data_IF_035755492324
#
_entry.id   IF_035755492324
#
_cell.length_a   1.000
_cell.length_b   1.000
_cell.length_c   1.000
_cell.angle_alpha   90.00
_cell.angle_beta   90.00
_cell.angle_gamma   90.00
#
_symmetry.space_group_name_H-M   'P 1'
#
loop_
_entity.id
_entity.type
_entity.pdbx_description
1 polymer ?
#
# COMPACT_ATOMS: atom_id res chain seq x y z
N UNK A 1 29.34 -17.71 -9.89
CA UNK A 1 29.43 -16.19 -10.09
C UNK A 1 28.71 -15.45 -10.25
N UNK A 2 28.47 -14.82 -8.69
CA UNK A 2 27.62 -14.09 -8.70
C UNK A 2 28.12 -13.69 -6.57
N UNK A 3 28.85 -12.44 -6.39
CA UNK A 3 28.36 -11.46 -5.92
C UNK A 3 28.95 -10.05 -6.13
N UNK A 4 29.65 -9.64 -6.89
CA UNK A 4 29.92 -8.15 -7.10
C UNK A 4 29.65 -7.33 -7.86
N UNK A 5 28.02 -7.58 -8.44
CA UNK A 5 27.51 -6.11 -9.06
C UNK A 5 26.53 -6.18 -8.48
N UNK A 6 25.51 -6.04 -6.94
CA UNK A 6 25.12 -5.79 -6.15
C UNK A 6 25.35 -4.50 -5.50
N UNK A 7 26.72 -4.46 -4.87
CA UNK A 7 27.11 -3.95 -4.19
C UNK A 7 27.80 -2.19 -4.93
N UNK A 8 27.79 -2.59 -6.13
CA UNK A 8 28.24 -1.09 -7.06
C UNK A 8 27.32 -0.39 -7.57
N UNK A 9 26.12 -0.63 -7.50
CA UNK A 9 24.58 0.21 -7.24
C UNK A 9 24.53 0.70 -6.34
N UNK A 10 24.71 -0.15 -5.09
CA UNK A 10 24.39 0.79 -4.01
C UNK A 10 25.09 1.77 -3.51
N UNK A 11 26.79 1.91 -4.28
CA UNK A 11 27.69 3.31 -3.54
C UNK A 11 27.43 3.97 -4.61
N UNK A 12 26.60 4.02 -5.66
CA UNK A 12 25.99 4.82 -6.80
C UNK A 12 25.09 5.76 -5.99
N UNK A 13 23.97 5.42 -5.53
CA UNK A 13 22.63 5.87 -4.90
C UNK A 13 23.27 6.82 -3.63
N UNK A 14 24.14 6.40 -2.83
CA UNK A 14 24.68 6.50 -1.90
C UNK A 14 25.25 8.36 -2.03
N UNK A 15 26.68 7.44 -3.00
CA UNK A 15 26.85 9.11 -4.00
C UNK A 15 26.50 10.42 -4.42
N UNK A 16 25.15 10.03 -4.92
CA UNK A 16 24.25 11.28 -5.53
C UNK A 16 23.32 11.90 -4.30
N UNK A 17 23.17 11.17 -2.85
CA UNK A 17 22.60 11.79 -1.85
C UNK A 17 23.56 12.58 -0.63
N UNK A 18 25.03 12.54 -1.25
CA UNK A 18 25.62 13.06 -0.72
C UNK A 18 26.59 14.96 -1.18
N UNK A 19 25.81 15.05 -2.44
CA UNK A 19 25.46 16.20 -3.43
C UNK A 19 24.68 17.36 -3.22
N UNK A 20 23.80 16.99 -2.12
CA UNK A 20 22.54 17.68 -1.89
C UNK A 20 22.65 18.22 -0.67
N UNK A 21 23.37 19.50 -0.05
CA UNK A 21 23.42 19.62 1.11
C UNK A 21 23.35 21.22 1.60
N UNK A 22 22.00 20.95 2.44
CA UNK A 22 21.42 22.53 3.36
C UNK A 22 21.06 22.08 4.53
N UNK A 23 21.25 22.19 5.75
CA UNK A 23 20.79 21.94 7.39
C UNK A 23 19.44 21.37 7.09
N UNK A 24 18.43 21.77 6.51
CA UNK A 24 17.46 21.21 6.95
C UNK A 24 17.19 19.67 5.95
N UNK A 25 18.41 19.71 5.56
CA UNK A 25 17.95 17.98 4.81
C UNK A 25 19.31 17.15 5.19
N UNK A 26 19.72 17.55 6.15
CA UNK A 26 20.36 16.66 7.22
C UNK A 26 19.51 15.26 7.83
N UNK A 27 18.37 16.02 8.55
CA UNK A 27 17.31 15.02 9.03
C UNK A 27 16.66 14.28 7.98
N UNK A 28 16.27 14.73 6.91
CA UNK A 28 15.71 14.22 5.72
C UNK A 28 16.31 12.98 5.54
N UNK A 29 17.85 13.39 4.55
CA UNK A 29 18.28 12.55 4.75
C UNK A 29 18.95 10.88 5.20
N UNK A 30 18.98 11.62 7.01
CA UNK A 30 19.20 10.60 7.62
C UNK A 30 18.21 9.66 8.10
N UNK A 31 16.45 10.33 7.54
CA UNK A 31 15.33 9.63 7.38
C UNK A 31 15.24 8.47 6.54
N UNK A 32 15.67 8.83 5.61
CA UNK A 32 15.76 8.55 4.30
C UNK A 32 16.87 7.06 4.08
N UNK A 33 18.08 7.29 4.95
CA UNK A 33 18.86 6.63 5.01
C UNK A 33 18.27 5.85 5.96
N UNK A 34 17.79 5.32 7.11
CA UNK A 34 16.83 4.59 7.54
C UNK A 34 16.45 3.79 7.38
N UNK A 35 14.62 4.74 6.90
CA UNK A 35 13.95 3.20 5.77
C UNK A 35 14.52 2.68 4.66
N UNK A 36 15.23 3.14 4.20
CA UNK A 36 16.16 2.25 3.33
C UNK A 36 17.01 1.45 3.94
N UNK A 37 17.53 1.47 4.42
CA UNK A 37 18.14 0.56 5.31
C UNK A 37 17.33 -0.77 5.96
N UNK A 38 16.16 0.18 6.90
CA UNK A 38 14.89 -1.26 7.49
C UNK A 38 14.51 -1.86 6.48
N UNK A 39 14.16 -1.27 5.38
CA UNK A 39 13.46 -1.92 4.52
C UNK A 39 14.23 -3.03 3.81
N UNK A 40 15.91 -2.68 3.72
CA UNK A 40 16.79 -4.02 2.26
C UNK A 40 16.93 -4.72 3.96
N UNK A 41 17.20 -4.27 5.01
CA UNK A 41 17.20 -5.53 6.37
C UNK A 41 16.29 -6.86 6.71
N UNK A 42 14.84 -6.45 6.37
CA UNK A 42 13.79 -6.40 6.01
C UNK A 42 13.56 -7.50 5.24
N UNK A 43 13.83 -7.16 3.93
CA UNK A 43 14.08 -8.12 3.04
C UNK A 43 15.12 -9.18 2.85
N UNK A 44 15.89 -9.12 3.03
CA UNK A 44 17.46 -9.77 3.12
C UNK A 44 16.68 -11.04 4.11
N UNK A 45 16.69 -10.66 5.37
CA UNK A 45 16.07 -11.80 6.52
C UNK A 45 14.76 -12.82 6.10
N UNK A 46 13.74 -11.91 4.67
CA UNK A 46 12.18 -12.56 4.85
C UNK A 46 12.08 -13.20 3.25
N UNK A 47 12.93 -12.72 2.83
CA UNK A 47 12.59 -12.83 1.10
C UNK A 47 13.30 -14.55 1.05
N UNK A 48 12.80 -15.40 0.34
CA UNK A 48 12.68 -16.71 -0.23
C UNK A 48 12.60 -16.54 -1.53
N UNK A 49 13.90 -16.56 -2.25
CA UNK A 49 14.04 -17.85 -3.63
C UNK A 49 13.53 -18.62 -3.89
N UNK A 50 12.30 -18.43 -5.36
CA UNK A 50 11.25 -19.40 -5.80
C UNK A 50 11.65 -19.89 -6.84
N UNK A 51 12.01 -21.09 -7.61
CA UNK A 51 11.47 -21.68 -9.30
C UNK A 51 10.59 -21.42 -9.38
N UNK A 52 10.19 -21.19 -10.56
CA UNK A 52 9.10 -20.95 -11.66
C UNK A 52 7.95 -21.72 -11.22
N UNK A 53 8.45 -23.34 -11.08
CA UNK A 53 7.58 -24.39 -10.24
C UNK A 53 6.88 -24.16 -8.90
N UNK A 54 7.80 -23.44 -8.01
CA UNK A 54 7.39 -23.46 -6.72
C UNK A 54 6.33 -21.83 -6.84
N UNK A 55 6.33 -21.02 -7.73
CA UNK A 55 5.98 -19.93 -7.62
C UNK A 55 3.99 -20.25 -8.32
N UNK A 56 3.92 -21.36 -9.09
CA UNK A 56 3.34 -22.03 -9.78
C UNK A 56 2.86 -22.66 -8.48
N UNK A 57 3.09 -23.30 -7.12
CA UNK A 57 2.92 -24.47 -6.61
C UNK A 57 1.40 -23.49 -5.86
N UNK A 58 2.63 -22.29 -5.23
CA UNK A 58 2.65 -21.27 -4.24
C UNK A 58 1.40 -20.65 -4.76
N UNK A 59 1.00 -20.45 -6.09
CA UNK A 59 -0.04 -19.62 -6.43
C UNK A 59 -1.30 -20.56 -6.24
N UNK A 60 -1.45 -21.65 -7.05
CA UNK A 60 -2.38 -22.09 -7.14
C UNK A 60 -3.20 -22.77 -6.00
N UNK A 61 -1.88 -23.07 -4.70
CA UNK A 61 -2.33 -23.61 -2.99
C UNK A 61 -2.66 -22.36 -2.42
N UNK A 62 -2.11 -21.10 -2.75
CA UNK A 62 -2.57 -19.88 -1.95
C UNK A 62 -3.85 -19.75 -2.44
N UNK A 63 -4.43 -19.24 -3.59
CA UNK A 63 -5.47 -19.22 -4.34
C UNK A 63 -6.84 -19.64 -4.05
N UNK A 64 -6.25 -21.09 -3.69
CA UNK A 64 -7.45 -21.69 -3.52
C UNK A 64 -7.52 -21.72 -2.04
N UNK A 65 -7.07 -21.68 -0.65
CA UNK A 65 -6.77 -21.44 0.58
C UNK A 65 -7.73 -19.84 0.46
N UNK A 66 -7.32 -18.95 0.01
CA UNK A 66 -7.87 -17.30 0.22
C UNK A 66 -9.01 -17.80 -0.66
N UNK A 67 -9.53 -18.42 -1.45
CA UNK A 67 -10.83 -18.87 -2.00
C UNK A 67 -12.05 -19.13 -0.74
N UNK A 68 -11.47 -20.41 -0.25
CA UNK A 68 -11.98 -20.99 0.84
C UNK A 68 -11.88 -20.54 2.75
N UNK A 69 -11.06 -19.80 2.67
CA UNK A 69 -11.22 -19.11 3.52
C UNK A 69 -10.57 -17.66 3.47
N UNK A 70 -11.26 -16.57 3.21
CA UNK A 70 -10.79 -15.26 3.18
C UNK A 70 -9.79 -14.90 4.39
N UNK A 71 -10.32 -14.95 5.73
CA UNK A 71 -9.73 -14.39 6.54
C UNK A 71 -8.06 -14.81 6.88
N UNK A 72 -7.95 -16.10 6.02
CA UNK A 72 -6.06 -16.10 5.41
C UNK A 72 -5.81 -14.59 5.04
N UNK A 73 -5.57 -13.76 5.50
CA UNK A 73 -4.56 -12.65 4.75
C UNK A 73 -3.22 -13.03 4.63
N UNK A 74 -2.71 -13.89 5.01
CA UNK A 74 -1.29 -14.58 4.35
C UNK A 74 -1.28 -14.96 3.30
N UNK A 75 -2.38 -16.13 2.83
CA UNK A 75 -2.86 -16.58 1.75
C UNK A 75 -2.81 -15.85 0.17
N UNK A 76 -3.98 -14.44 0.60
CA UNK A 76 -4.07 -13.49 -0.11
C UNK A 76 -2.71 -12.94 -0.06
N UNK A 77 -1.76 -12.06 0.60
CA UNK A 77 -0.48 -11.97 0.39
C UNK A 77 0.06 -13.08 -0.58
N UNK A 78 0.31 -14.06 -0.63
CA UNK A 78 0.97 -14.75 -1.05
C UNK A 78 0.84 -15.04 -2.46
N UNK A 79 -0.61 -15.15 -3.00
CA UNK A 79 -1.39 -15.02 -4.06
C UNK A 79 -0.82 -13.74 -4.98
N UNK A 80 -1.02 -12.50 -4.10
CA UNK A 80 -0.55 -11.35 -4.83
C UNK A 80 0.81 -11.01 -5.04
N UNK A 81 1.26 -11.74 -4.43
CA UNK A 81 3.29 -11.49 -4.72
C UNK A 81 3.31 -12.37 -6.15
N UNK A 82 2.71 -14.24 -5.93
CA UNK A 82 3.18 -14.98 -7.12
C UNK A 82 2.34 -14.26 -8.56
N UNK A 83 0.82 -13.61 -8.41
CA UNK A 83 0.61 -12.85 -9.22
C UNK A 83 0.92 -11.29 -10.05
N UNK A 84 1.53 -10.61 -9.07
CA UNK A 84 1.34 -9.20 -8.96
C UNK A 84 2.66 -8.79 -10.30
N UNK A 85 3.47 -9.40 -10.32
CA UNK A 85 4.97 -8.92 -10.68
C UNK A 85 4.33 -8.43 -11.99
N UNK A 86 4.02 -7.91 -13.15
CA UNK A 86 3.33 -6.93 -14.04
C UNK A 86 2.16 -5.85 -13.63
N UNK A 87 1.34 -6.07 -12.33
CA UNK A 87 0.89 -4.84 -11.90
C UNK A 87 2.37 -4.09 -11.26
N UNK A 88 2.99 -4.95 -10.12
CA UNK A 88 4.11 -4.27 -9.65
C UNK A 88 4.66 -3.07 -10.43
N UNK A 89 5.33 -4.03 -11.79
CA UNK A 89 6.05 -2.98 -12.79
C UNK A 89 5.43 -1.96 -12.91
N UNK A 90 3.57 -1.87 -13.22
CA UNK A 90 2.90 -0.74 -13.77
C UNK A 90 3.13 0.19 -12.43
N UNK A 91 2.86 0.04 -10.97
CA UNK A 91 2.76 0.24 -10.19
C UNK A 91 3.81 1.56 -10.14
N UNK A 92 5.16 0.70 -10.13
CA UNK A 92 6.32 1.36 -10.15
C UNK A 92 6.42 2.86 -11.21
N UNK A 93 6.02 2.32 -12.25
CA UNK A 93 6.43 3.20 -13.85
C UNK A 93 5.34 4.34 -13.41
N UNK A 94 4.03 3.84 -12.59
CA UNK A 94 3.17 5.03 -12.46
C UNK A 94 3.54 6.29 -10.88
N UNK A 95 4.52 5.40 -10.57
CA UNK A 95 5.03 6.34 -8.99
C UNK A 95 6.61 7.30 -9.28
N UNK A 96 6.91 6.51 -10.71
CA UNK A 96 8.03 7.64 -11.06
C UNK A 96 7.49 8.20 -11.60
N UNK A 97 6.42 8.64 -12.75
CA UNK A 97 5.67 9.39 -13.22
C UNK A 97 5.11 10.78 -12.22
N UNK A 98 5.33 10.92 -11.06
CA UNK A 98 4.81 11.49 -9.96
C UNK A 98 5.86 11.90 -8.67
N UNK A 99 6.55 13.55 -8.61
CA UNK A 99 7.59 13.87 -8.40
C UNK A 99 7.69 13.02 -6.50
N UNK A 100 6.63 13.10 -5.84
CA UNK A 100 6.22 12.83 -4.71
C UNK A 100 5.97 11.36 -4.76
N UNK A 101 6.00 10.24 -5.93
CA UNK A 101 5.85 9.12 -5.83
C UNK A 101 7.63 8.57 -5.98
N UNK A 102 8.33 8.98 -6.81
CA UNK A 102 10.04 9.28 -7.15
C UNK A 102 10.47 9.31 -5.42
N UNK A 103 10.12 9.81 -4.86
CA UNK A 103 11.04 10.32 -3.45
C UNK A 103 10.44 9.24 -2.30
N UNK A 104 9.28 8.40 -2.69
CA UNK A 104 8.64 7.43 -1.86
C UNK A 104 9.50 6.37 -2.15
N UNK A 105 9.79 6.06 -3.79
CA UNK A 105 11.07 4.90 -4.03
C UNK A 105 12.36 5.29 -3.85
N UNK A 106 12.63 6.38 -3.50
CA UNK A 106 14.26 6.83 -3.61
C UNK A 106 14.11 6.33 -1.62
N UNK A 107 13.31 7.11 -0.55
CA UNK A 107 13.40 6.92 0.33
C UNK A 107 12.67 5.91 1.15
N UNK A 108 12.15 5.10 0.63
CA UNK A 108 11.36 3.89 0.56
C UNK A 108 11.04 3.70 2.49
N UNK A 109 9.92 4.94 3.06
CA UNK A 109 9.44 5.02 4.02
C UNK A 109 8.83 3.73 3.95
N UNK A 110 8.48 3.24 5.92
CA UNK A 110 7.84 2.21 6.00
C UNK A 110 6.91 2.75 6.98
N UNK A 111 5.52 2.21 6.73
CA UNK A 111 4.58 2.14 8.05
C UNK A 111 4.02 1.29 9.06
N UNK A 112 4.91 1.72 10.12
CA UNK A 112 4.50 0.35 11.10
C UNK A 112 5.10 1.24 12.22
N UNK A 113 4.77 0.23 13.32
CA UNK A 113 4.82 1.04 15.05
C UNK A 113 6.06 1.56 15.52
N UNK A 114 7.48 1.27 14.47
CA UNK A 114 8.78 1.60 14.55
C UNK A 114 8.65 2.81 13.78
N UNK A 115 8.32 3.23 12.71
CA UNK A 115 8.70 4.69 11.73
C UNK A 115 7.45 5.40 11.63
N UNK A 116 5.95 5.15 12.70
CA UNK A 116 4.82 6.09 12.77
C UNK A 116 4.41 6.41 14.55
N UNK A 117 4.54 7.72 15.25
CA UNK A 117 4.55 7.81 16.08
C UNK A 117 2.99 7.95 16.16
N UNK A 118 2.46 6.47 16.65
CA UNK A 118 0.56 6.53 17.14
C UNK A 118 0.37 7.12 18.44
N UNK A 119 1.18 7.94 19.43
CA UNK A 119 1.00 9.01 20.55
C UNK A 119 0.59 10.50 19.78
N UNK A 120 1.48 10.42 18.88
CA UNK A 120 1.61 11.81 18.10
C UNK A 120 0.38 11.96 17.47
N UNK A 121 -0.04 10.69 16.61
CA UNK A 121 -1.42 10.50 15.53
C UNK A 121 -2.65 10.85 16.49
N UNK A 122 -2.60 10.60 17.65
CA UNK A 122 -4.27 10.17 18.21
C UNK A 122 -3.96 11.73 18.89
N UNK A 123 -3.45 13.15 18.95
CA UNK A 123 -2.67 14.15 19.37
C UNK A 123 -2.99 15.11 18.19
N UNK A 124 -2.77 14.89 16.87
CA UNK A 124 -3.95 15.74 15.93
C UNK A 124 -4.72 16.41 15.71
N UNK A 125 -5.08 17.48 15.36
CA UNK A 125 -6.77 18.23 15.32
C UNK A 125 -7.24 16.80 14.30
N UNK A 126 -9.27 17.15 14.71
CA UNK A 126 -10.13 16.51 14.27
C UNK A 126 -9.75 17.45 13.01
N UNK A 127 -10.16 16.00 11.94
CA UNK A 127 -10.03 16.42 10.24
C UNK A 127 -8.89 15.97 9.38
N UNK A 128 -7.87 15.95 10.43
CA UNK A 128 -6.56 15.74 9.65
C UNK A 128 -6.16 14.41 9.61
N UNK A 129 -5.66 13.76 8.30
CA UNK A 129 -5.33 12.38 8.12
C UNK A 129 -4.86 11.57 9.34
N UNK A 130 -3.67 12.19 10.28
CA UNK A 130 -3.11 11.34 11.14
C UNK A 130 -4.08 11.54 12.29
N UNK A 131 -5.02 11.92 12.35
CA UNK A 131 -6.45 11.90 13.88
C UNK A 131 -6.99 11.07 12.99
N UNK A 132 -7.54 10.79 11.87
CA UNK A 132 -8.21 10.17 11.08
C UNK A 132 -8.14 8.56 11.14
N UNK A 133 -6.50 8.44 11.03
CA UNK A 133 -6.06 7.27 10.83
C UNK A 133 -5.60 6.34 12.21
N UNK A 134 -5.38 7.03 13.42
CA UNK A 134 -5.54 7.00 15.00
C UNK A 134 -6.96 6.70 15.09
N UNK A 135 -7.26 6.95 14.75
CA UNK A 135 -9.54 6.77 15.17
C UNK A 135 -10.01 5.20 14.55
N UNK A 136 -9.71 5.29 12.89
CA UNK A 136 -9.64 3.89 12.47
C UNK A 136 -8.63 2.72 13.20
N UNK A 137 -7.45 2.79 13.39
CA UNK A 137 -6.76 1.65 14.11
C UNK A 137 -7.38 1.47 15.57
N UNK A 138 -7.95 2.38 16.10
CA UNK A 138 -8.59 2.40 17.53
C UNK A 138 -9.72 1.82 17.30
N UNK A 139 -10.74 2.00 16.15
CA UNK A 139 -11.93 1.53 16.38
C UNK A 139 -11.98 0.13 15.61
N UNK A 140 -10.61 -0.22 14.74
CA UNK A 140 -10.88 -2.29 13.97
C UNK A 140 -10.25 -2.77 15.15
N UNK A 141 -9.38 -2.00 15.61
CA UNK A 141 -7.62 -2.68 17.02
C UNK A 141 -6.81 -3.62 15.75
N UNK A 142 -6.72 -2.80 15.12
CA UNK A 142 -5.48 -3.28 14.18
C UNK A 142 -4.27 -2.37 14.49
N UNK A 143 -3.18 -2.92 13.43
CA UNK A 143 -1.93 -2.46 13.95
C UNK A 143 -1.34 -2.10 12.86
N UNK A 144 -0.41 -1.17 12.31
CA UNK A 144 0.78 -0.87 11.36
C UNK A 144 1.11 -2.17 11.12
N UNK A 145 1.71 -3.14 12.22
CA UNK A 145 2.50 -4.22 12.30
C UNK A 145 1.97 -5.33 12.25
N UNK A 146 0.55 -5.53 11.61
CA UNK A 146 -0.62 -6.68 10.85
C UNK A 146 0.33 -6.72 9.72
N UNK A 147 1.15 -6.16 8.88
CA UNK A 147 0.94 -6.53 7.50
C UNK A 147 2.36 -6.96 6.97
N UNK A 148 1.84 -8.48 6.77
CA UNK A 148 2.96 -9.36 6.41
C UNK A 148 4.47 -8.71 5.78
N UNK A 149 5.80 -9.09 5.65
CA UNK A 149 6.33 -8.84 5.22
C UNK A 149 6.80 -9.75 3.37
N UNK A 150 6.72 -8.93 2.48
CA UNK A 150 7.00 -9.58 0.97
C UNK A 150 8.34 -10.67 1.01
N UNK A 151 7.92 -11.33 0.63
CA UNK A 151 8.94 -13.21 0.83
C UNK A 151 9.49 -13.47 -0.63
N UNK A 152 8.14 -13.33 -1.91
CA UNK A 152 8.33 -14.27 -3.03
C UNK A 152 8.68 -13.30 -4.33
N UNK A 153 8.83 -12.22 -4.30
CA UNK A 153 8.94 -10.61 -4.95
C UNK A 153 10.32 -10.85 -5.24
N UNK A 154 11.46 -11.24 -6.17
CA UNK A 154 12.54 -11.38 -6.42
C UNK A 154 13.39 -10.38 -6.77
N UNK A 155 12.57 -9.00 -7.17
CA UNK A 155 13.27 -7.65 -7.46
C UNK A 155 12.60 -6.52 -6.29
N UNK A 156 14.31 -6.43 -6.02
CA UNK A 156 13.78 -5.59 -4.35
C UNK A 156 13.06 -4.44 -4.81
N UNK A 157 12.93 -3.66 -5.50
CA UNK A 157 12.31 -2.52 -5.36
C UNK A 157 10.90 -2.41 -5.79
N UNK A 158 10.53 -4.14 -6.74
CA UNK A 158 9.07 -4.23 -6.66
C UNK A 158 8.48 -5.00 -5.48
N UNK A 159 9.83 -5.26 -4.35
CA UNK A 159 9.13 -5.68 -3.16
C UNK A 159 8.76 -4.75 -2.61
N UNK A 160 9.67 -3.46 -2.75
CA UNK A 160 9.01 -2.80 -1.76
C UNK A 160 8.12 -1.90 -2.09
N UNK A 161 7.63 -1.52 -3.26
CA UNK A 161 6.47 -1.87 -4.09
C UNK A 161 5.30 -2.30 -3.64
N UNK A 162 5.24 -3.68 -3.41
CA UNK A 162 4.17 -4.90 -3.26
C UNK A 162 4.58 -4.46 -1.18
N UNK A 163 5.27 -3.99 -0.36
CA UNK A 163 5.13 -3.75 0.82
C UNK A 163 4.30 -2.66 1.38
N UNK A 164 5.02 -1.43 0.67
CA UNK A 164 4.29 0.11 0.42
C UNK A 164 2.67 -0.41 0.11
N UNK A 165 2.29 -0.82 -0.82
CA UNK A 165 0.71 -1.41 -1.72
C UNK A 165 -0.21 -1.93 0.18
N UNK A 166 0.74 -2.83 0.69
CA UNK A 166 0.26 -3.82 1.97
C UNK A 166 0.28 -2.76 2.50
N UNK A 167 1.30 -1.87 3.27
CA UNK A 167 0.82 -0.88 4.49
C UNK A 167 0.10 -0.28 4.35
N UNK A 168 -0.08 0.95 2.99
CA UNK A 168 -0.76 1.67 2.71
C UNK A 168 -2.44 0.88 2.53
N UNK A 169 -2.57 -0.03 2.90
CA UNK A 169 -4.09 -0.56 2.45
C UNK A 169 -5.03 -0.05 3.59
N UNK A 170 -4.78 0.07 4.86
CA UNK A 170 -5.08 0.94 6.01
C UNK A 170 -5.83 2.10 6.06
N UNK A 171 -4.71 2.40 5.02
CA UNK A 171 -4.75 4.49 5.15
C UNK A 171 -5.81 4.42 4.05
N UNK A 172 -5.50 3.58 2.60
CA UNK A 172 -6.97 3.73 1.72
C UNK A 172 -8.17 3.84 2.35
N UNK A 173 -8.55 2.64 3.22
CA UNK A 173 -9.93 2.87 3.88
C UNK A 173 -9.89 3.95 5.00
N UNK A 174 -8.62 4.89 5.70
CA UNK A 174 -8.80 5.79 6.40
C UNK A 174 -9.30 7.36 5.18
N UNK A 175 -8.47 7.26 4.23
CA UNK A 175 -8.99 8.22 3.26
C UNK A 175 -9.99 8.41 2.46
N UNK A 176 -10.27 6.75 1.87
CA UNK A 176 -11.99 6.45 1.48
C UNK A 176 -12.95 6.70 1.77
N UNK A 177 -12.67 7.05 3.34
CA UNK A 177 -13.54 6.58 4.60
C UNK A 177 -14.62 5.34 4.83
N UNK A 178 -13.76 3.97 4.39
CA UNK A 178 -14.70 3.12 3.98
C UNK A 178 -14.18 2.53 5.08
N UNK A 179 -15.20 1.95 5.88
CA UNK A 179 -15.53 0.74 6.94
C UNK A 179 -14.19 -0.67 6.32
N UNK A 180 -13.78 -1.45 7.39
CA UNK A 180 -13.52 -2.77 7.12
C UNK A 180 -14.42 -3.68 7.43
N UNK A 181 -15.93 -3.62 6.94
CA UNK A 181 -17.10 -4.40 7.07
C UNK A 181 -16.70 -5.03 5.46
N UNK A 182 -17.59 -6.49 4.69
CA UNK A 182 -17.60 -6.74 3.48
C UNK A 182 -17.77 -5.60 2.59
N UNK A 183 -18.85 -4.80 2.63
CA UNK A 183 -19.24 -3.77 1.56
C UNK A 183 -18.15 -2.65 1.59
N UNK A 184 -17.33 -2.63 2.97
CA UNK A 184 -16.19 -1.47 2.49
C UNK A 184 -14.95 -1.82 2.22
N UNK A 185 -14.80 -3.01 2.01
CA UNK A 185 -13.41 -3.85 1.72
C UNK A 185 -13.92 -4.08 0.33
N UNK A 186 -15.06 -4.32 -0.27
CA UNK A 186 -15.35 -4.47 -1.87
C UNK A 186 -15.34 -2.96 -2.59
N UNK A 187 -15.48 -2.41 -1.58
CA UNK A 187 -15.55 -0.85 -2.46
C UNK A 187 -13.82 -0.61 -2.67
N UNK A 188 -13.25 -0.56 -1.51
CA UNK A 188 -11.45 -0.29 -1.31
C UNK A 188 -11.09 -1.00 -2.60
N UNK A 189 -11.17 -2.55 -2.46
CA UNK A 189 -10.60 -3.42 -3.58
C UNK A 189 -10.89 -3.01 -5.32
N UNK A 190 -12.08 -2.71 -5.14
CA UNK A 190 -12.53 -1.48 -6.82
C UNK A 190 -11.60 -1.16 -7.10
N UNK A 191 -11.38 0.44 -6.34
CA UNK A 191 -10.72 1.26 -6.50
C UNK A 191 -9.24 1.04 -6.73
N UNK A 192 -8.28 -0.21 -5.57
CA UNK A 192 -7.58 -0.48 -6.24
C UNK A 192 -7.28 -1.49 -7.01
N UNK A 193 -8.02 -2.36 -7.47
CA UNK A 193 -7.96 -2.83 -8.56
C UNK A 193 -8.06 -1.87 -10.19
N UNK A 194 -8.61 -1.18 -10.13
CA UNK A 194 -8.89 0.30 -11.13
C UNK A 194 -7.22 0.85 -11.26
N UNK A 195 -6.55 1.53 -9.78
CA UNK A 195 -5.98 2.17 -9.60
C UNK A 195 -4.46 0.75 -10.58
N UNK A 196 -3.80 0.08 -9.67
CA UNK A 196 -2.83 -0.51 -9.19
C UNK A 196 -3.03 -2.10 -9.99
N UNK A 197 -3.77 -2.29 -10.64
CA UNK A 197 -3.88 -3.28 -11.53
C UNK A 197 -3.56 -4.74 -10.84
N UNK A 198 -3.36 -4.72 -9.80
CA UNK A 198 -3.15 -6.02 -8.83
C UNK A 198 -4.23 -7.20 -8.93
N UNK A 199 -3.84 -8.43 -10.00
CA UNK A 199 -5.00 -9.57 -10.05
C UNK A 199 -5.77 -9.86 -8.27
N UNK A 200 -4.63 -9.68 -7.03
CA UNK A 200 -5.52 -9.98 -5.82
C UNK A 200 -6.75 -8.64 -5.69
N UNK A 201 -6.35 -7.81 -6.05
CA UNK A 201 -7.41 -6.94 -5.89
C UNK A 201 -8.43 -6.95 -6.88
N UNK A 202 -8.29 -7.28 -8.11
CA UNK A 202 -9.37 -7.10 -9.14
C UNK A 202 -10.33 -8.60 -9.02
N UNK A 203 -9.58 -9.57 -8.50
CA UNK A 203 -10.00 -10.86 -8.00
C UNK A 203 -11.29 -10.56 -6.44
N UNK A 204 -10.79 -10.03 -5.63
CA UNK A 204 -10.96 -9.62 -4.57
C UNK A 204 -12.80 -8.87 -4.34
N UNK A 205 -12.19 -7.56 -5.59
CA UNK A 205 -13.35 -7.05 -6.10
C UNK A 205 -15.07 -8.00 -6.53
N UNK A 206 -14.31 -8.50 -7.57
CA UNK A 206 -15.22 -9.31 -8.19
C UNK A 206 -16.28 -10.15 -7.45
N UNK A 207 -15.03 -11.08 -6.71
CA UNK A 207 -15.85 -12.55 -5.78
C UNK A 207 -16.80 -11.94 -4.41
N UNK A 208 -15.69 -10.98 -3.67
CA UNK A 208 -16.13 -9.96 -2.98
C UNK A 208 -17.76 -9.61 -2.68
N UNK A 209 -17.99 -8.91 -4.34
CA UNK A 209 -19.23 -8.77 -4.33
C UNK A 209 -20.57 -9.47 -4.26
N UNK A 210 -19.83 -10.59 -5.29
CA UNK A 210 -20.48 -11.60 -5.29
C UNK A 210 -21.36 -12.45 -3.61
N UNK A 211 -20.34 -12.11 -3.03
CA UNK A 211 -20.58 -12.38 -1.10
C UNK A 211 -21.36 -11.49 -0.14
N UNK A 212 -21.75 -10.52 -1.05
CA UNK A 212 -22.56 -9.45 -0.31
C UNK A 212 -23.83 -10.06 0.01
N UNK A 213 -24.67 -10.04 1.00
CA UNK A 213 -26.08 -9.71 1.14
C UNK A 213 -26.96 -8.81 0.57
N UNK A 214 -27.92 -9.69 0.47
CA UNK A 214 -28.92 -8.76 -0.99
C UNK A 214 -29.09 -7.28 -0.50
N UNK A 215 -29.35 -6.85 0.47
CA UNK A 215 -29.80 -5.59 1.54
C UNK A 215 -27.85 -4.70 0.64
N UNK A 216 -26.86 -5.00 1.29
CA UNK A 216 -25.83 -4.64 1.02
C UNK A 216 -25.29 -4.55 -0.34
N UNK A 217 -25.93 -5.75 -1.46
CA UNK A 217 -26.02 -5.50 -2.86
C UNK A 217 -26.73 -4.64 -3.51
N UNK A 218 -27.51 -4.36 -3.19
CA UNK A 218 -28.48 -3.01 -3.79
C UNK A 218 -28.14 -1.82 -3.71
N UNK A 219 -27.45 -1.40 -2.19
CA UNK A 219 -27.14 -0.55 -2.10
C UNK A 219 -25.27 -0.34 -2.76
N UNK A 220 -24.36 -1.56 -2.55
CA UNK A 220 -22.92 -1.40 -3.40
C UNK A 220 -23.70 -1.23 -5.16
N UNK A 221 -24.49 -1.78 -5.28
CA UNK A 221 -24.26 -1.30 -7.34
C UNK A 221 -25.62 0.05 -7.14
N UNK A 222 -26.00 0.54 -6.46
CA UNK A 222 -26.37 2.01 -6.75
C UNK A 222 -25.77 2.92 -6.61
N UNK A 223 -25.04 2.70 -5.48
CA UNK A 223 -24.23 3.64 -4.87
C UNK A 223 -22.04 3.98 -4.65
N UNK A 224 -22.07 2.38 -4.21
CA UNK A 224 -20.54 2.74 -3.93
C UNK A 224 -19.75 1.92 -5.03
N UNK A 225 -19.89 1.02 -5.99
CA UNK A 225 -19.80 0.70 -7.26
C UNK A 225 -19.61 1.58 -8.21
N UNK A 226 -20.32 2.82 -8.43
CA UNK A 226 -20.57 3.58 -9.51
C UNK A 226 -19.41 4.62 -8.89
N UNK A 227 -19.51 4.72 -7.49
CA UNK A 227 -18.49 5.85 -6.29
C UNK A 227 -16.75 5.27 -6.72
N UNK A 228 -17.00 4.10 -6.42
CA UNK A 228 -15.56 3.19 -6.43
C UNK A 228 -14.86 3.47 -8.10
N UNK A 229 -15.82 3.52 -9.05
CA UNK A 229 -15.38 3.64 -10.10
C UNK A 229 -15.07 5.05 -10.80
N UNK A 230 -15.97 5.86 -10.40
CA UNK A 230 -15.31 7.37 -10.54
C UNK A 230 -14.29 7.53 -9.90
N UNK A 231 -14.37 7.17 -7.87
CA UNK A 231 -13.08 7.61 -7.87
C UNK A 231 -11.52 6.77 -8.42
N UNK A 232 -11.88 5.38 -8.66
CA UNK A 232 -10.53 5.03 -9.19
C UNK A 232 -9.89 5.48 -10.55
N UNK A 233 -11.09 5.51 -11.15
CA UNK A 233 -10.17 6.36 -12.89
C UNK A 233 -10.34 7.96 -12.46
N UNK A 234 -10.82 8.90 -11.87
CA UNK A 234 -11.12 10.00 -11.29
C UNK A 234 -10.23 10.43 -10.31
N UNK A 235 -9.70 9.81 -9.49
CA UNK A 235 -8.66 10.09 -8.58
C UNK A 235 -6.98 10.37 -8.88
N UNK A 236 -6.11 11.30 -8.43
CA UNK A 236 -4.68 11.10 -8.23
C UNK A 236 -4.60 9.44 -8.03
N UNK A 237 -3.42 8.95 -8.46
CA UNK A 237 -2.88 7.65 -7.94
C UNK A 237 -2.52 7.43 -6.76
N UNK A 238 -3.40 6.51 -5.93
CA UNK A 238 -2.89 7.14 -4.06
C UNK A 238 -1.82 6.45 -3.65
N UNK A 239 -0.86 5.49 -4.39
CA UNK A 239 0.47 5.47 -3.91
C UNK A 239 1.10 6.28 -4.36
N UNK A 240 0.95 7.08 -4.48
CA UNK A 240 1.81 8.48 -4.95
C UNK A 240 2.04 9.17 -3.67
N UNK A 241 0.95 8.80 -3.04
CA UNK A 241 0.74 10.17 -1.27
C UNK A 241 1.80 9.69 0.17
N UNK A 242 2.55 10.65 0.30
CA UNK A 242 3.53 10.26 1.22
C UNK A 242 3.21 10.92 2.52
N UNK A 243 2.26 9.28 3.19
CA UNK A 243 1.22 9.57 4.03
C UNK A 243 2.28 10.05 5.29
N UNK A 244 3.46 9.51 5.46
CA UNK A 244 4.63 9.82 6.81
C UNK A 244 4.96 11.03 6.20
N UNK A 245 4.68 12.02 5.79
CA UNK A 245 4.73 13.59 5.77
C UNK A 245 3.46 14.47 5.95
N UNK A 246 2.10 13.58 5.65
CA UNK A 246 1.06 14.58 5.44
C UNK A 246 0.08 14.23 6.63
N UNK A 247 0.89 13.64 7.67
CA UNK A 247 -0.49 13.44 9.23
C UNK A 247 -1.18 14.85 9.70
N UNK A 248 -0.66 15.91 9.26
CA UNK A 248 -1.01 16.85 9.91
C UNK A 248 -2.16 17.67 8.99
N UNK A 249 -2.02 17.71 7.68
CA UNK A 249 -2.91 17.50 6.17
C UNK A 249 -4.08 17.43 6.58
N UNK A 250 -4.99 18.67 6.73
CA UNK A 250 -6.38 17.98 6.15
C UNK A 250 -6.77 17.46 5.23
N UNK A 251 -8.05 16.50 6.12
CA UNK A 251 -8.18 15.67 5.05
C UNK A 251 -9.00 16.39 3.28
N UNK A 252 -9.77 17.46 3.57
CA UNK A 252 -10.68 17.97 3.14
C UNK A 252 -9.40 18.60 2.19
N UNK A 253 -8.25 19.52 2.32
CA UNK A 253 -7.34 19.59 1.33
C UNK A 253 -6.63 18.65 0.68
N UNK A 254 -6.39 16.94 1.19
CA UNK A 254 -5.83 15.93 0.59
C UNK A 254 -7.12 15.50 -0.69
N UNK A 255 -8.29 15.91 -0.20
CA UNK A 255 -9.05 15.37 -1.20
C UNK A 255 -9.50 16.36 -2.12
N UNK A 256 -9.22 17.67 -2.25
CA UNK A 256 -8.92 18.36 -3.61
C UNK A 256 -8.19 18.16 -4.19
N UNK A 257 -6.43 18.20 -3.77
CA UNK A 257 -5.25 17.89 -4.03
C UNK A 257 -5.48 16.18 -4.92
N UNK A 258 -5.92 15.04 -4.61
CA UNK A 258 -5.77 13.73 -5.01
C UNK A 258 -7.83 13.64 -5.55
N UNK A 259 -8.23 14.71 -5.98
CA UNK A 259 -9.70 14.69 -6.45
C UNK A 259 -10.10 13.33 -6.10
N UNK A 260 -10.23 13.63 -4.86
CA UNK A 260 -11.24 12.54 -4.23
C UNK A 260 -12.54 13.16 -3.84
N UNK A 261 -13.98 12.70 -4.07
CA UNK A 261 -15.04 12.95 -4.01
C UNK A 261 -15.78 11.85 -2.86
N UNK A 262 -15.74 12.24 -1.53
CA UNK A 262 -15.91 11.28 -0.60
C UNK A 262 -17.76 10.69 -0.78
N UNK A 263 -18.08 9.71 -0.27
CA UNK A 263 -19.12 8.75 -0.89
C UNK A 263 -19.97 9.70 -0.10
N UNK A 264 -21.21 10.76 -1.08
CA UNK A 264 -22.44 10.78 -0.50
C UNK A 264 -23.21 9.55 -0.17
N UNK A 265 -23.63 9.37 1.09
CA UNK A 265 -24.53 7.92 0.90
C UNK A 265 -25.94 8.41 1.28
N UNK A 266 -26.77 8.35 0.78
CA UNK A 266 -28.22 8.76 0.39
C UNK A 266 -28.93 7.52 1.08
#
# INVERSE_FOLDING_TARGET
>A
MKPRFILSKNKSLLKKIERFNSRSNAKYVNQAKSGVNNFIEEYEKCHVQTTLFQKCLLGLGSGAISLASPNRGDMVAVMGEITGPKALEYIREKMCESEEGKNILEEKPRISSGSVDLVKLKNYPEGTLGKAYSNFLEKYGYSPDARPAVRFVDDIELAYVAQRYREAHDLFHTLLNMPTNMLGEVTVKWVEAIQTKLPMCATGALFGSVRLAPKQRKKFINSYLPWAIETGYGSEFLMNMYFEKRWDQKLEDIYKEFKIKPLAVT
#
